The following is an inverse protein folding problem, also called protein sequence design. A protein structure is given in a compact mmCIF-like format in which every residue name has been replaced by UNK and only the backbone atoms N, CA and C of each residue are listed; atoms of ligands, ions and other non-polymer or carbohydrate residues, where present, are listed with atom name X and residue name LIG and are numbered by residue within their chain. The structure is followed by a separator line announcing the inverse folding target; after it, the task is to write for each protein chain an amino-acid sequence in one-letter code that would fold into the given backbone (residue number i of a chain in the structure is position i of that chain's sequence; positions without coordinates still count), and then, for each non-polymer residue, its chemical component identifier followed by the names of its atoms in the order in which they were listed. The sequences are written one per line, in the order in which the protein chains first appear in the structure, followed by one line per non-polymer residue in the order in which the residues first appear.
data_IF_737842171486
#
_entry.id   IF_737842171486
#
_cell.length_a   1.000
_cell.length_b   1.000
_cell.length_c   1.000
_cell.angle_alpha   90.00
_cell.angle_beta   90.00
_cell.angle_gamma   90.00
#
_symmetry.space_group_name_H-M   'P 1'
#
loop_
_entity.id
_entity.type
_entity.pdbx_description
1 polymer ?
#
# COMPACT_ATOMS: atom_id res chain seq x y z
N UNK A 1 4.37 -11.58 -9.25
CA UNK A 1 4.71 -12.98 -8.89
C UNK A 1 3.89 -14.21 -9.66
N UNK A 2 4.65 -15.39 -9.66
CA UNK A 2 3.91 -16.19 -10.17
C UNK A 2 3.70 -17.50 -8.98
N UNK A 3 2.38 -17.50 -9.22
CA UNK A 3 1.37 -18.74 -7.75
C UNK A 3 1.75 -20.32 -8.48
N UNK A 4 2.92 -20.64 -8.75
CA UNK A 4 3.02 -21.65 -8.96
C UNK A 4 3.32 -22.57 -8.26
N UNK A 5 2.34 -23.82 -7.53
CA UNK A 5 2.84 -24.66 -7.04
C UNK A 5 3.25 -26.06 -7.77
N UNK A 6 4.40 -26.56 -7.31
CA UNK A 6 4.69 -28.02 -8.68
C UNK A 6 3.52 -29.03 -8.83
N UNK A 7 2.46 -28.56 -8.74
CA UNK A 7 1.40 -29.67 -9.07
C UNK A 7 -0.22 -28.36 -9.23
N UNK A 8 -0.28 -27.97 -10.45
CA UNK A 8 -1.16 -27.61 -10.59
C UNK A 8 -2.28 -28.78 -11.01
N UNK A 9 -3.22 -28.70 -10.44
CA UNK A 9 -4.39 -29.84 -10.66
C UNK A 9 -4.88 -29.58 -11.87
N UNK A 10 -5.37 -30.63 -12.72
CA UNK A 10 -5.81 -30.44 -14.02
C UNK A 10 -7.00 -29.48 -14.15
N UNK A 11 -7.57 -28.29 -15.12
CA UNK A 11 -8.05 -27.60 -15.22
C UNK A 11 -7.80 -25.86 -14.45
N UNK A 12 -6.83 -26.06 -13.89
CA UNK A 12 -6.00 -24.83 -12.64
C UNK A 12 -5.83 -23.67 -13.89
N UNK A 13 -5.76 -22.20 -13.40
CA UNK A 13 -5.63 -21.10 -13.98
C UNK A 13 -4.57 -20.38 -13.31
N UNK A 14 -3.49 -20.42 -14.14
CA UNK A 14 -2.40 -19.68 -13.52
C UNK A 14 -2.11 -17.72 -13.78
N UNK A 15 -2.26 -17.20 -12.26
CA UNK A 15 -2.14 -15.71 -12.66
C UNK A 15 -1.03 -15.24 -12.25
N UNK A 16 -0.36 -14.51 -13.60
CA UNK A 16 0.80 -13.67 -13.39
C UNK A 16 0.26 -11.92 -12.73
N UNK A 17 1.12 -11.46 -11.75
CA UNK A 17 1.00 -10.29 -11.58
C UNK A 17 2.77 -9.32 -12.20
N UNK A 18 2.63 -8.21 -12.01
CA UNK A 18 3.39 -7.44 -12.35
C UNK A 18 4.10 -7.36 -11.02
N UNK A 19 5.24 -6.19 -11.00
CA UNK A 19 5.97 -5.36 -9.45
C UNK A 19 4.83 -4.64 -9.19
N UNK A 20 3.75 -3.71 -9.97
CA UNK A 20 2.92 -3.07 -8.91
C UNK A 20 1.75 -3.68 -8.53
N UNK A 21 1.75 -5.03 -8.49
CA UNK A 21 0.72 -5.97 -8.21
C UNK A 21 -0.84 -6.10 -9.18
N UNK A 22 -0.39 -5.49 -10.65
CA UNK A 22 -1.18 -6.07 -11.33
C UNK A 22 -1.37 -7.16 -11.82
N UNK A 23 -2.93 -7.58 -12.07
CA UNK A 23 -3.26 -9.05 -12.66
C UNK A 23 -2.77 -8.77 -14.43
N UNK A 24 -1.41 -8.32 -14.69
CA UNK A 24 -1.26 -9.21 -16.52
C UNK A 24 -1.44 -10.01 -17.27
N UNK A 25 -1.64 -11.38 -16.81
CA UNK A 25 -2.19 -12.53 -17.56
C UNK A 25 -2.78 -13.61 -16.74
N UNK A 26 -3.22 -14.58 -17.46
CA UNK A 26 -4.03 -15.74 -17.07
C UNK A 26 -3.80 -16.77 -18.54
N UNK A 27 -3.44 -17.52 -17.04
CA UNK A 27 -2.55 -18.52 -18.12
C UNK A 27 -2.95 -20.03 -17.85
N UNK A 28 -3.45 -21.01 -18.96
CA UNK A 28 -3.41 -22.82 -18.80
C UNK A 28 -2.57 -23.57 -17.67
N UNK A 29 -2.84 -24.14 -17.77
CA UNK A 29 -1.75 -25.15 -16.93
C UNK A 29 -0.26 -25.76 -17.89
N UNK A 30 -0.63 -25.15 -19.20
CA UNK A 30 0.08 -25.55 -19.81
C UNK A 30 1.29 -24.20 -20.02
N UNK A 31 0.34 -22.95 -20.02
CA UNK A 31 1.30 -21.92 -20.32
C UNK A 31 0.91 -20.87 -21.00
N UNK A 32 -0.44 -21.68 -21.94
CA UNK A 32 -1.10 -21.05 -22.86
C UNK A 32 -1.59 -19.94 -22.52
N UNK A 33 -1.50 -18.50 -22.87
CA UNK A 33 -2.13 -17.60 -22.90
C UNK A 33 -3.77 -17.67 -22.58
N UNK A 34 -4.34 -17.50 -21.61
CA UNK A 34 -5.46 -17.85 -21.50
C UNK A 34 -6.52 -16.02 -21.57
N UNK A 35 -5.68 -14.92 -21.43
CA UNK A 35 -6.11 -13.96 -21.64
C UNK A 35 -4.97 -12.63 -20.39
N UNK A 36 -4.37 -11.61 -21.21
CA UNK A 36 -3.86 -10.62 -20.80
C UNK A 36 -4.21 -9.41 -20.87
N UNK A 37 -3.79 -8.60 -19.48
CA UNK A 37 -4.17 -7.36 -19.55
C UNK A 37 -3.04 -6.11 -19.87
N UNK A 38 -3.85 -5.56 -20.34
CA UNK A 38 -2.23 -4.28 -20.48
C UNK A 38 -2.89 -2.90 -19.96
N UNK A 39 -2.05 -2.63 -19.07
CA UNK A 39 -2.48 -1.05 -18.28
C UNK A 39 -1.32 -0.09 -18.38
N UNK A 40 -2.11 1.16 -18.46
CA UNK A 40 -1.86 2.65 -18.74
C UNK A 40 -1.11 2.68 -16.93
N UNK A 41 -0.15 3.10 -16.30
CA UNK A 41 -0.02 3.19 -15.08
C UNK A 41 -0.92 2.09 -14.34
N UNK A 42 -1.74 2.59 -13.77
CA UNK A 42 -2.54 1.83 -12.73
C UNK A 42 -3.60 1.71 -13.45
N UNK A 43 -4.21 2.10 -14.93
CA UNK A 43 -5.24 1.76 -15.04
C UNK A 43 -5.36 0.47 -16.20
N UNK A 44 -6.36 -0.19 -16.03
CA UNK A 44 -6.28 -1.24 -17.39
C UNK A 44 -6.77 -0.94 -18.36
N UNK A 45 -6.65 -0.32 -20.01
CA UNK A 45 -6.69 -0.21 -21.31
C UNK A 45 -7.28 -1.34 -22.07
N UNK A 46 -6.70 -2.40 -21.77
CA UNK A 46 -7.28 -3.60 -22.68
C UNK A 46 -6.76 -4.77 -22.13
N UNK A 47 -7.27 -5.67 -23.00
CA UNK A 47 -7.15 -7.35 -22.65
C UNK A 47 -6.83 -8.01 -23.93
N UNK A 48 -6.22 -9.08 -23.90
CA UNK A 48 -5.65 -9.55 -25.19
C UNK A 48 -6.30 -11.11 -25.07
N UNK A 49 -6.98 -11.71 -26.00
CA UNK A 49 -7.61 -13.26 -25.85
C UNK A 49 -7.52 -13.84 -26.94
N UNK A 50 -6.74 -14.97 -26.92
CA UNK A 50 -6.59 -15.45 -28.35
C UNK A 50 -5.92 -14.80 -29.51
N UNK A 51 -4.99 -13.75 -28.74
CA UNK A 51 -4.69 -12.64 -30.01
C UNK A 51 -5.24 -11.47 -30.52
N UNK A 52 -6.67 -11.46 -29.98
CA UNK A 52 -7.47 -10.42 -30.09
C UNK A 52 -7.34 -9.85 -29.20
N UNK A 53 -7.33 -8.38 -29.64
CA UNK A 53 -7.37 -7.09 -28.46
C UNK A 53 -9.03 -6.67 -28.25
N UNK A 54 -9.59 -6.85 -26.57
CA UNK A 54 -10.38 -5.60 -26.37
C UNK A 54 -10.47 -4.31 -25.14
N UNK A 55 -11.03 -3.14 -25.75
CA UNK A 55 -10.35 -2.28 -24.68
C UNK A 55 -11.63 -2.36 -23.75
N UNK A 56 -10.71 -1.98 -22.91
CA UNK A 56 -11.51 -1.76 -21.41
C UNK A 56 -11.64 -0.24 -21.14
N UNK A 57 -12.73 0.13 -20.25
CA UNK A 57 -12.96 1.33 -20.40
C UNK A 57 -13.55 1.55 -18.28
N UNK A 58 -12.40 2.24 -17.72
CA UNK A 58 -12.21 2.03 -16.20
C UNK A 58 -13.07 3.06 -15.86
N UNK A 59 -13.55 3.13 -14.68
CA UNK A 59 -13.95 4.54 -13.68
C UNK A 59 -12.37 5.18 -12.92
N UNK A 60 -13.00 6.18 -12.15
CA UNK A 60 -11.89 7.39 -11.34
C UNK A 60 -11.31 6.33 -10.63
N UNK A 61 -11.71 5.16 -10.08
CA UNK A 61 -10.70 4.44 -9.13
C UNK A 61 -9.99 3.19 -10.18
N UNK A 62 -10.02 3.60 -11.46
CA UNK A 62 -9.26 2.26 -12.44
C UNK A 62 -10.17 0.83 -12.30
N UNK A 63 -11.22 0.82 -11.82
CA UNK A 63 -11.89 0.04 -11.97
C UNK A 63 -12.58 -0.53 -13.28
N UNK A 64 -12.44 -1.63 -13.63
CA UNK A 64 -12.97 -2.03 -15.63
C UNK A 64 -14.52 -2.02 -15.57
N UNK A 65 -15.35 -1.33 -16.00
CA UNK A 65 -16.82 -1.14 -15.95
C UNK A 65 -17.48 -1.21 -17.28
N UNK A 66 -16.48 -1.13 -18.44
CA UNK A 66 -16.91 -1.97 -19.76
C UNK A 66 -15.73 -2.41 -20.49
N UNK A 67 -16.26 -3.47 -21.09
CA UNK A 67 -15.35 -4.42 -22.26
C UNK A 67 -15.74 -3.76 -23.37
N UNK A 68 -15.01 -3.37 -24.36
CA UNK A 68 -15.52 -3.98 -25.83
C UNK A 68 -14.95 -4.24 -27.13
N UNK A 69 -15.21 -4.79 -27.87
CA UNK A 69 -14.69 -5.38 -28.39
C UNK A 69 -14.13 -4.27 -29.47
N UNK A 70 -13.70 -5.10 -31.19
CA UNK A 70 -13.18 -3.76 -31.72
C UNK A 70 -13.84 -3.31 -33.33
N UNK A 71 -15.39 -3.49 -33.28
CA UNK A 71 -16.31 -3.02 -33.56
C UNK A 71 -17.00 -2.26 -32.29
N UNK A 72 -16.08 -2.09 -31.54
CA UNK A 72 -16.90 -1.12 -29.93
C UNK A 72 -18.42 -1.81 -29.75
N UNK A 73 -18.53 -2.89 -30.54
CA UNK A 73 -19.72 -4.06 -28.98
C UNK A 73 -19.46 -4.18 -27.84
N UNK A 74 -20.03 -3.78 -26.96
CA UNK A 74 -19.88 -4.38 -25.79
C UNK A 74 -20.07 -5.98 -25.38
N UNK A 75 -18.72 -6.58 -24.86
CA UNK A 75 -18.65 -7.63 -24.88
C UNK A 75 -18.56 -8.15 -23.29
N UNK A 76 -18.42 -7.18 -22.38
CA UNK A 76 -18.81 -7.33 -20.90
C UNK A 76 -18.98 -5.75 -19.99
N UNK A 77 -20.05 -6.38 -19.10
CA UNK A 77 -20.24 -4.60 -18.83
C UNK A 77 -20.05 -4.83 -16.87
N UNK A 78 -19.89 -3.80 -16.12
CA UNK A 78 -20.24 -4.15 -14.76
C UNK A 78 -20.37 -2.44 -14.14
N UNK A 79 -20.80 -1.82 -15.05
CA UNK A 79 -21.16 -0.41 -14.87
C UNK A 79 -22.65 -0.14 -13.58
N UNK A 80 -23.45 -1.36 -13.34
CA UNK A 80 -24.32 -0.84 -12.46
C UNK A 80 -23.81 -1.86 -10.87
N UNK A 81 -22.57 -2.09 -10.85
CA UNK A 81 -22.12 -2.72 -9.44
C UNK A 81 -22.46 -1.53 -8.25
N UNK A 82 -23.14 -2.71 -7.28
CA UNK A 82 -23.09 -1.61 -6.40
C UNK A 82 -22.33 -0.77 -5.32
N UNK A 83 -22.26 -0.32 -5.02
CA UNK A 83 -21.22 0.89 -4.19
C UNK A 83 -19.91 -0.49 -3.60
N UNK A 84 -19.72 -1.61 -3.22
CA UNK A 84 -19.18 -2.60 -2.90
C UNK A 84 -18.91 -3.33 -3.88
N UNK A 85 -19.23 -3.79 -5.03
CA UNK A 85 -18.84 -4.87 -6.01
C UNK A 85 -19.94 -6.01 -5.80
N UNK A 86 -21.19 -5.84 -4.86
CA UNK A 86 -21.14 -7.31 -4.66
C UNK A 86 -22.53 -8.37 -6.32
N UNK A 87 -22.88 -7.26 -7.12
CA UNK A 87 -23.31 -7.30 -8.10
C UNK A 87 -22.07 -8.34 -9.16
N UNK A 88 -22.95 -9.40 -10.00
CA UNK A 88 -22.01 -9.24 -11.25
C UNK A 88 -21.64 -9.23 -12.14
N UNK A 89 -20.74 -8.93 -12.98
CA UNK A 89 -21.17 -8.49 -14.80
C UNK A 89 -22.32 -9.21 -15.55
N UNK A 90 -22.45 -8.56 -16.48
CA UNK A 90 -23.13 -8.83 -17.38
C UNK A 90 -21.76 -9.65 -18.45
N UNK A 91 -21.97 -10.63 -18.74
CA UNK A 91 -20.78 -11.06 -19.27
C UNK A 91 -21.02 -11.44 -21.11
N UNK A 92 -22.89 -10.85 -21.36
CA UNK A 92 -23.17 -10.77 -22.36
C UNK A 92 -23.83 -9.98 -22.89
N UNK A 93 -23.52 -8.92 -22.65
CA UNK A 93 -24.85 -7.49 -22.55
C UNK A 93 -24.96 -7.21 -24.14
N UNK A 94 -24.40 -7.85 -25.72
CA UNK A 94 -25.00 -7.77 -26.64
C UNK A 94 -24.95 -8.92 -27.44
N UNK A 95 -25.43 -10.19 -26.72
CA UNK A 95 -25.28 -11.29 -27.69
C UNK A 95 -24.41 -11.95 -28.68
N UNK A 96 -23.11 -11.23 -28.34
CA UNK A 96 -21.73 -12.20 -28.72
C UNK A 96 -21.48 -13.17 -28.11
N UNK A 97 -21.49 -13.66 -27.01
CA UNK A 97 -20.99 -14.81 -26.66
C UNK A 97 -20.32 -14.07 -25.24
N UNK A 98 -20.23 -15.26 -24.32
CA UNK A 98 -19.96 -15.15 -22.96
C UNK A 98 -18.58 -14.70 -22.84
N UNK A 99 -18.43 -13.25 -22.34
CA UNK A 99 -16.68 -12.96 -21.90
C UNK A 99 -16.50 -12.93 -20.82
N UNK A 100 -15.77 -14.23 -20.03
CA UNK A 100 -15.30 -13.72 -18.67
C UNK A 100 -14.02 -12.88 -18.53
N UNK A 101 -14.15 -11.82 -17.63
CA UNK A 101 -13.06 -10.66 -17.13
C UNK A 101 -12.94 -10.66 -15.55
N UNK A 102 -11.98 -11.11 -14.71
CA UNK A 102 -12.33 -11.57 -13.90
C UNK A 102 -11.56 -10.32 -12.94
N UNK A 103 -10.91 -9.35 -13.32
CA UNK A 103 -10.06 -7.98 -12.58
C UNK A 103 -11.84 -7.41 -11.86
N UNK A 104 -11.44 -6.65 -10.48
CA UNK A 104 -12.43 -6.26 -9.80
C UNK A 104 -12.18 -4.49 -9.70
N UNK A 105 -12.19 -3.97 -8.27
CA UNK A 105 -12.07 -3.17 -7.81
C UNK A 105 -9.98 -3.42 -7.94
N UNK A 106 -9.38 -2.41 -7.94
CA UNK A 106 -7.87 -2.50 -7.52
C UNK A 106 -7.58 -3.19 -7.15
N UNK A 107 -6.32 -3.99 -7.64
CA UNK A 107 -5.67 -5.54 -6.58
C UNK A 107 -6.63 -6.78 -6.54
N UNK A 108 -8.20 -6.38 -7.04
CA UNK A 108 -9.23 -7.39 -6.95
C UNK A 108 -9.10 -8.67 -8.15
N UNK A 109 -9.11 -9.81 -7.53
CA UNK A 109 -9.52 -10.62 -8.60
C UNK A 109 -10.96 -11.63 -8.03
N UNK A 110 -11.79 -11.44 -9.15
CA UNK A 110 -12.88 -12.45 -8.68
C UNK A 110 -12.16 -14.34 -8.84
N UNK A 111 -12.81 -14.71 -7.93
CA UNK A 111 -12.95 -16.08 -7.48
C UNK A 111 -14.04 -16.83 -7.65
N UNK A 112 -14.66 -17.10 -8.63
CA UNK A 112 -15.62 -17.81 -8.86
C UNK A 112 -16.06 -18.63 -7.74
N UNK A 113 -15.29 -19.53 -7.66
CA UNK A 113 -15.40 -20.75 -6.79
C UNK A 113 -16.14 -20.55 -5.32
N UNK A 114 -15.45 -19.32 -4.95
CA UNK A 114 -15.66 -19.14 -3.76
C UNK A 114 -16.98 -17.37 -3.72
N UNK A 115 -16.82 -16.76 -4.75
CA UNK A 115 -17.58 -15.69 -4.74
C UNK A 115 -17.47 -14.55 -4.32
N UNK A 116 -15.80 -14.42 -3.90
CA UNK A 116 -15.13 -14.00 -3.30
C UNK A 116 -14.34 -13.05 -4.10
N UNK A 117 -13.48 -11.62 -3.96
CA UNK A 117 -12.66 -11.06 -4.86
C UNK A 117 -11.43 -11.37 -4.00
N UNK A 118 -10.34 -11.92 -4.42
CA UNK A 118 -9.02 -12.00 -3.84
C UNK A 118 -8.31 -10.95 -4.36
N UNK A 119 -7.97 -10.03 -2.80
CA UNK A 119 -7.46 -8.88 -3.25
C UNK A 119 -5.93 -9.61 -2.79
N UNK A 120 -5.10 -9.75 -2.97
CA UNK A 120 -3.74 -10.39 -2.59
C UNK A 120 -3.76 -11.28 -1.15
N UNK A 121 -3.68 -10.24 0.01
CA UNK A 121 -3.25 -10.19 1.25
C UNK A 121 -4.84 -10.85 1.95
N UNK A 122 -6.00 -10.78 1.49
CA UNK A 122 -7.08 -10.81 1.77
C UNK A 122 -8.66 -11.04 1.00
N UNK A 123 -8.98 -11.88 1.12
CA UNK A 123 -10.38 -12.21 0.33
C UNK A 123 -11.81 -11.41 1.34
N UNK A 124 -12.01 -10.20 -0.19
CA UNK A 124 -13.09 -9.64 0.43
C UNK A 124 -14.42 -9.60 -0.24
N UNK A 125 -15.65 -10.17 0.84
CA UNK A 125 -16.89 -10.24 0.81
C UNK A 125 -17.70 -8.72 0.09
N UNK A 126 -18.13 -8.51 -0.78
CA UNK A 126 -18.25 -7.65 -1.76
C UNK A 126 -20.13 -8.00 -1.07
N UNK A 127 -20.91 -8.78 -0.85
CA UNK A 127 -22.37 -8.58 -0.80
C UNK A 127 -21.75 -7.90 1.36
N UNK A 128 -20.86 -8.71 2.05
CA UNK A 128 -20.90 -7.88 3.58
C UNK A 128 -20.12 -6.30 3.47
N UNK A 129 -19.51 -5.78 2.14
CA UNK A 129 -18.68 -4.86 2.13
C UNK A 129 -17.71 -5.10 2.71
N UNK A 130 -17.46 -6.06 2.88
CA UNK A 130 -15.70 -6.69 4.14
C UNK A 130 -14.91 -7.36 3.84
N UNK A 131 -13.63 -7.67 4.11
CA UNK A 131 -12.97 -8.90 4.49
C UNK A 131 -13.64 -9.64 5.16
N UNK A 132 -12.99 -10.80 4.37
CA UNK A 132 -13.37 -12.62 5.87
C UNK A 132 -12.80 -12.38 6.53
N UNK A 133 -11.30 -12.01 5.99
CA UNK A 133 -10.23 -12.16 7.46
C UNK A 133 -10.33 -11.19 7.88
N UNK A 134 -10.38 -10.87 9.72
CA UNK A 134 -9.46 -10.43 10.23
C UNK A 134 -8.67 -8.97 9.80
N UNK A 135 -8.03 -8.10 9.72
CA UNK A 135 -7.40 -7.07 9.86
C UNK A 135 -6.00 -7.64 10.40
N UNK A 136 -5.30 -8.21 9.54
CA UNK A 136 -3.87 -8.77 10.29
C UNK A 136 -3.44 -7.71 11.24
N UNK A 137 -3.49 -6.70 10.86
CA UNK A 137 -2.83 -5.60 11.78
C UNK A 137 -3.58 -5.27 13.17
N UNK A 138 -5.19 -5.74 13.36
CA UNK A 138 -5.74 -5.46 14.39
C UNK A 138 -6.50 -4.11 14.20
N UNK A 139 -6.66 -3.63 15.74
CA UNK A 139 -7.55 -2.46 15.46
C UNK A 139 -6.26 -1.25 15.87
N UNK A 140 -4.89 -1.40 15.51
CA UNK A 140 -3.76 -0.54 15.05
C UNK A 140 -3.99 -0.08 13.63
N UNK A 141 -4.53 -0.36 13.19
CA UNK A 141 -4.89 -0.12 11.75
C UNK A 141 -5.91 1.04 11.38
N UNK A 142 -6.11 1.76 12.86
CA UNK A 142 -6.88 2.91 12.43
C UNK A 142 -8.81 3.14 12.78
N UNK A 143 -9.02 1.95 12.01
CA UNK A 143 -10.69 1.36 12.13
C UNK A 143 -11.04 1.08 13.15
N UNK A 144 -12.42 1.12 13.21
CA UNK A 144 -12.96 1.07 14.54
C UNK A 144 -13.44 -1.21 13.90
N UNK A 145 -13.23 -1.10 12.60
CA UNK A 145 -13.16 -2.17 12.59
C UNK A 145 -12.15 -3.24 11.75
N UNK A 146 -11.60 -4.15 12.43
CA UNK A 146 -10.89 -5.23 11.46
C UNK A 146 -11.28 -5.87 10.22
N UNK A 147 -12.37 -5.70 9.93
CA UNK A 147 -13.18 -6.57 8.89
C UNK A 147 -13.28 -5.49 7.78
N UNK A 148 -13.15 -4.13 7.77
CA UNK A 148 -13.26 -3.01 6.98
C UNK A 148 -12.49 -3.32 5.77
N UNK A 149 -13.18 -2.66 4.94
CA UNK A 149 -12.76 -2.44 3.51
C UNK A 149 -13.05 -0.89 3.19
N UNK A 150 -11.62 -0.38 3.41
CA UNK A 150 -11.35 1.27 3.11
C UNK A 150 -12.21 1.98 3.29
N UNK A 151 -12.51 2.07 5.35
CA UNK A 151 -13.35 2.89 6.00
C UNK A 151 -14.85 2.91 5.52
N UNK A 152 -15.24 1.81 4.73
CA UNK A 152 -16.96 2.08 4.43
C UNK A 152 -16.90 2.69 3.22
N UNK A 153 -15.93 3.63 2.51
CA UNK A 153 -15.79 4.46 1.33
C UNK A 153 -15.26 3.85 0.07
N UNK A 154 -15.55 2.57 -0.78
CA UNK A 154 -14.71 2.18 -1.72
C UNK A 154 -14.93 2.30 -2.93
N UNK A 155 -15.74 3.68 -2.86
CA UNK A 155 -15.64 5.01 -4.45
C UNK A 155 -14.28 6.12 -4.28
N UNK A 156 -14.33 6.15 -2.85
CA UNK A 156 -13.26 7.54 -2.23
C UNK A 156 -11.64 6.71 -2.04
N UNK A 157 -11.71 5.18 -2.05
CA UNK A 157 -10.36 4.67 -1.56
C UNK A 157 -10.12 3.26 -2.05
N UNK A 158 -8.86 2.99 -2.75
CA UNK A 158 -8.44 1.66 -2.87
C UNK A 158 -7.31 0.91 -1.65
N UNK A 159 -7.43 -0.05 -2.11
CA UNK A 159 -6.37 -1.03 -1.06
C UNK A 159 -5.75 -1.73 -2.09
N UNK A 160 -4.42 -1.67 -3.02
CA UNK A 160 -4.27 -2.79 -4.01
C UNK A 160 -3.17 -3.73 -3.27
N UNK A 161 -2.91 -3.73 -2.35
CA UNK A 161 -1.85 -4.67 -1.71
C UNK A 161 -2.44 -5.04 -0.56
N UNK A 162 -3.38 -4.62 0.50
CA UNK A 162 -3.73 -5.23 1.66
C UNK A 162 -2.69 -4.97 2.37
N UNK A 163 -1.87 -3.70 2.39
CA UNK A 163 -0.52 -3.72 3.74
C UNK A 163 -0.57 -2.44 3.60
N UNK A 164 0.37 -1.90 4.54
CA UNK A 164 0.65 -0.24 5.55
C UNK A 164 1.36 0.27 5.77
N UNK A 165 1.92 1.34 6.04
CA UNK A 165 2.94 1.80 6.63
C UNK A 165 2.74 2.80 7.84
N UNK A 166 3.70 2.42 8.40
CA UNK A 166 3.54 3.29 9.86
C UNK A 166 3.82 4.41 10.32
N UNK A 167 3.46 5.42 11.02
CA UNK A 167 4.32 6.76 11.89
C UNK A 167 4.62 6.12 13.19
N UNK A 168 5.53 6.51 13.24
CA UNK A 168 6.15 6.44 14.84
C UNK A 168 6.31 7.47 15.24
N UNK A 169 5.95 7.45 16.43
CA UNK A 169 5.93 8.49 17.59
C UNK A 169 6.92 8.28 18.50
N UNK A 170 7.53 8.82 19.18
CA UNK A 170 8.15 8.67 20.69
C UNK A 170 8.11 10.22 21.36
N UNK A 171 7.25 10.30 22.34
CA UNK A 171 5.89 10.95 22.74
C UNK A 171 6.77 11.66 23.87
N UNK A 172 7.84 10.89 24.60
CA UNK A 172 8.24 11.52 25.70
C UNK A 172 10.00 12.02 24.87
N UNK A 173 9.92 12.19 23.74
CA UNK A 173 11.58 12.24 23.05
C UNK A 173 12.00 13.77 24.26
N UNK A 174 13.00 13.80 24.36
CA UNK A 174 13.42 15.08 25.08
C UNK A 174 14.37 15.96 23.66
N UNK A 175 13.80 17.40 23.22
CA UNK A 175 13.69 17.97 22.17
C UNK A 175 14.49 18.90 22.75
N UNK A 176 15.71 19.10 22.28
CA UNK A 176 16.69 20.40 22.55
C UNK A 176 15.94 21.84 22.00
N UNK A 177 15.53 22.47 22.89
CA UNK A 177 14.89 23.92 21.76
C UNK A 177 15.54 25.31 22.21
N UNK A 178 17.06 24.84 23.22
CA UNK A 178 17.83 26.20 23.28
C UNK A 178 19.13 25.35 23.40
N UNK A 179 20.47 25.78 23.61
CA UNK A 179 21.68 25.29 23.92
C UNK A 179 21.66 24.35 25.08
N UNK A 180 21.47 23.14 24.89
CA UNK A 180 21.87 22.16 26.11
C UNK A 180 20.57 21.68 27.25
N UNK A 181 19.48 22.85 26.54
CA UNK A 181 18.22 22.60 27.36
C UNK A 181 17.07 21.52 26.77
N UNK A 182 16.45 20.92 26.91
CA UNK A 182 15.57 19.90 26.42
C UNK A 182 14.00 19.89 27.04
N UNK A 183 13.12 19.58 26.41
CA UNK A 183 11.49 19.33 27.28
C UNK A 183 10.97 17.82 26.50
N UNK A 184 10.13 17.26 27.25
CA UNK A 184 9.36 16.41 26.63
C UNK A 184 7.90 16.70 26.19
N UNK A 185 7.36 18.08 26.69
CA UNK A 185 6.49 18.16 26.73
C UNK A 185 6.03 18.99 24.98
N UNK A 186 7.23 18.90 24.33
CA UNK A 186 6.88 19.64 22.90
C UNK A 186 6.20 18.71 22.14
N UNK A 187 5.72 17.77 22.44
CA UNK A 187 5.27 16.68 21.49
C UNK A 187 6.05 15.74 20.49
N UNK A 188 7.54 15.43 21.34
CA UNK A 188 8.29 14.38 20.61
C UNK A 188 8.78 15.13 19.81
N UNK A 189 9.18 13.60 18.81
CA UNK A 189 9.91 13.23 17.75
C UNK A 189 8.78 12.07 16.85
N UNK A 190 9.22 12.09 15.70
CA UNK A 190 8.55 11.11 14.55
C UNK A 190 9.32 10.84 13.71
N UNK A 191 9.06 9.66 12.86
CA UNK A 191 9.78 9.00 11.87
C UNK A 191 8.22 8.37 11.51
N UNK A 192 8.57 7.54 10.19
CA UNK A 192 7.80 6.21 9.15
C UNK A 192 8.45 5.44 9.05
N UNK A 193 7.98 4.39 9.47
CA UNK A 193 8.28 2.87 8.92
C UNK A 193 7.28 2.73 7.67
N UNK A 194 8.28 1.80 6.56
CA UNK A 194 7.29 1.14 5.26
C UNK A 194 8.33 -0.18 5.71
N UNK A 195 7.13 -1.48 5.00
CA UNK A 195 7.84 -2.59 5.26
C UNK A 195 7.54 -3.60 3.69
N UNK A 196 7.70 -4.44 3.01
CA UNK A 196 7.29 -5.07 1.88
C UNK A 196 6.72 -6.26 2.71
N UNK A 197 6.44 -7.14 1.29
CA UNK A 197 5.70 -8.77 1.52
C UNK A 197 6.52 -9.74 2.18
N UNK A 198 7.88 -9.70 2.30
CA UNK A 198 8.71 -10.32 2.97
C UNK A 198 9.27 -9.70 4.17
N UNK A 199 8.52 -8.26 5.04
CA UNK A 199 9.12 -7.83 6.00
C UNK A 199 10.46 -7.05 5.70
N UNK A 200 11.11 -7.22 4.72
CA UNK A 200 12.21 -6.01 4.88
C UNK A 200 11.78 -4.53 4.82
N UNK A 201 11.99 -4.03 6.11
CA UNK A 201 11.50 -3.07 6.78
C UNK A 201 12.58 -1.49 6.85
N UNK A 202 11.99 -0.56 6.02
CA UNK A 202 12.69 0.89 6.35
C UNK A 202 12.11 1.50 7.42
N UNK A 203 12.93 2.02 8.24
CA UNK A 203 13.02 3.58 9.03
C UNK A 203 13.69 4.79 8.88
N UNK A 204 12.79 5.77 7.98
CA UNK A 204 13.29 7.63 7.60
C UNK A 204 12.58 8.37 8.85
N UNK A 205 13.49 9.08 9.51
CA UNK A 205 13.02 10.41 10.68
C UNK A 205 13.72 11.68 9.53
N UNK A 206 13.30 12.52 10.11
CA UNK A 206 13.37 14.14 9.59
C UNK A 206 13.77 14.71 10.83
N UNK A 207 14.78 15.48 10.93
CA UNK A 207 15.33 15.94 12.04
C UNK A 207 16.86 16.83 12.05
N UNK A 208 16.90 17.78 13.35
CA UNK A 208 18.26 18.12 13.31
C UNK A 208 19.39 17.34 13.45
N UNK A 209 20.00 16.68 12.21
CA UNK A 209 20.83 15.43 12.24
C UNK A 209 22.12 16.00 11.68
N UNK A 210 23.32 15.67 12.08
CA UNK A 210 24.65 16.77 11.29
C UNK A 210 24.68 15.65 10.04
N UNK A 211 25.14 16.35 9.32
CA UNK A 211 25.09 16.31 7.18
C UNK A 211 26.07 14.81 7.62
N UNK A 212 27.26 14.64 8.54
CA UNK A 212 28.03 13.91 8.33
C UNK A 212 27.16 12.20 9.07
N UNK A 213 26.68 12.63 9.95
CA UNK A 213 25.98 11.79 10.68
C UNK A 213 25.83 10.39 9.75
N UNK A 214 26.18 8.96 10.54
CA UNK A 214 25.82 8.27 9.64
C UNK A 214 24.17 7.86 9.78
N UNK A 215 23.76 7.35 7.99
CA UNK A 215 22.30 6.86 7.73
C UNK A 215 21.67 8.20 6.71
N UNK A 216 21.97 9.57 6.77
CA UNK A 216 21.57 10.70 6.60
C UNK A 216 21.83 10.39 5.17
N UNK A 217 20.64 10.47 4.01
CA UNK A 217 20.43 10.25 3.17
C UNK A 217 20.50 11.86 2.40
N UNK A 218 20.30 11.79 0.84
CA UNK A 218 19.96 12.83 -0.19
C UNK A 218 21.16 14.01 0.25
N UNK A 219 20.64 14.97 -0.41
CA UNK A 219 21.03 16.54 0.38
C UNK A 219 21.59 16.59 1.85
N UNK A 220 22.71 17.00 1.69
CA UNK A 220 23.34 17.06 3.12
C UNK A 220 23.52 18.49 3.41
N UNK A 221 22.48 19.43 4.57
CA UNK A 221 22.27 20.62 4.93
C UNK A 221 22.91 21.21 6.05
N UNK A 222 23.20 21.85 6.60
CA UNK A 222 23.64 21.93 8.04
C UNK A 222 22.58 21.26 9.12
N UNK A 223 22.97 21.10 9.93
CA UNK A 223 21.59 20.72 11.15
C UNK A 223 20.81 21.25 11.54
N UNK A 224 20.74 22.69 11.67
CA UNK A 224 19.40 23.38 11.99
C UNK A 224 18.45 23.30 10.61
N UNK A 225 19.10 23.17 9.60
CA UNK A 225 18.24 23.20 8.58
C UNK A 225 17.48 22.17 8.54
N UNK A 226 17.72 20.92 8.49
CA UNK A 226 17.18 19.78 8.68
C UNK A 226 17.58 18.74 7.92
N UNK A 227 18.10 16.95 8.11
CA UNK A 227 18.39 16.21 7.22
C UNK A 227 17.05 15.32 7.35
N UNK A 228 16.90 13.76 6.17
CA UNK A 228 16.57 13.21 6.63
C UNK A 228 17.43 11.95 6.77
N UNK A 229 17.07 10.94 7.64
CA UNK A 229 18.23 10.06 8.41
C UNK A 229 17.48 8.44 7.92
N UNK A 230 17.70 7.88 7.86
CA UNK A 230 17.40 6.36 7.54
C UNK A 230 18.33 5.66 8.90
N UNK A 231 17.56 5.22 10.07
CA UNK A 231 18.08 4.13 10.61
C UNK A 231 18.30 2.95 10.38
N UNK A 232 19.11 1.97 10.39
CA UNK A 232 18.89 0.46 10.49
C UNK A 232 17.89 0.12 11.55
N UNK A 233 17.06 -0.54 11.44
CA UNK A 233 15.98 -1.64 11.37
C UNK A 233 16.21 -2.94 11.55
N UNK A 234 15.46 -3.99 12.78
CA UNK A 234 15.31 -5.60 11.95
C UNK A 234 14.17 -5.08 11.25
N UNK A 235 14.29 -6.38 10.25
CA UNK A 235 13.49 -6.50 9.29
C UNK A 235 12.17 -7.18 10.07
N UNK A 236 11.04 -7.21 9.58
CA UNK A 236 9.30 -7.60 10.45
C UNK A 236 9.84 -9.12 9.73
N UNK A 237 9.02 -10.03 11.21
CA UNK A 237 9.18 -11.23 10.36
C UNK A 237 7.81 -11.26 10.10
N UNK A 238 7.62 -11.46 9.08
CA UNK A 238 6.29 -11.91 8.36
C UNK A 238 5.47 -13.46 8.36
N UNK A 239 4.63 -13.14 9.08
CA UNK A 239 3.73 -14.80 9.79
C UNK A 239 2.98 -15.79 8.44
N UNK A 240 2.22 -16.67 8.84
CA UNK A 240 1.49 -17.41 7.84
C UNK A 240 0.44 -16.53 6.96
N UNK A 241 0.01 -15.75 8.06
CA UNK A 241 -1.32 -14.79 8.01
C UNK A 241 -0.45 -13.48 7.29
N UNK A 242 0.74 -13.44 5.94
CA UNK A 242 1.39 -12.38 5.97
C UNK A 242 1.67 -10.99 6.76
N UNK A 243 1.64 -11.25 7.92
CA UNK A 243 1.74 -10.17 8.80
C UNK A 243 3.03 -9.67 9.29
N UNK A 244 3.75 -8.49 9.64
CA UNK A 244 4.49 -8.48 11.33
C UNK A 244 4.44 -9.39 12.04
N UNK A 245 5.05 -10.32 12.70
CA UNK A 245 4.63 -10.94 14.24
C UNK A 245 4.69 -10.28 14.96
N UNK A 246 3.62 -10.28 15.98
CA UNK A 246 3.58 -9.10 17.00
C UNK A 246 5.23 -9.38 17.97
N UNK A 247 5.90 -10.16 17.93
CA UNK A 247 7.20 -10.27 18.18
C UNK A 247 7.90 -9.84 17.89
N UNK A 248 8.16 -9.75 16.51
CA UNK A 248 8.94 -8.51 15.13
C UNK A 248 8.81 -7.48 15.43
N UNK A 249 7.57 -6.71 15.93
CA UNK A 249 6.65 -5.86 16.28
C UNK A 249 7.36 -5.14 17.21
N UNK A 250 7.78 -5.68 18.41
CA UNK A 250 7.85 -5.63 19.67
C UNK A 250 9.32 -5.47 19.69
N UNK A 251 10.29 -6.16 19.21
CA UNK A 251 11.68 -6.31 18.53
C UNK A 251 11.99 -4.66 17.57
N UNK A 252 11.47 -4.23 16.67
CA UNK A 252 11.24 -3.18 16.34
C UNK A 252 10.82 -1.96 16.88
N UNK A 253 9.97 -1.61 17.81
CA UNK A 253 9.72 -1.18 18.54
C UNK A 253 11.08 -0.74 19.58
N UNK A 254 11.23 -1.55 20.56
CA UNK A 254 12.57 -1.42 21.20
C UNK A 254 13.87 -1.03 20.69
N UNK A 255 13.77 -1.24 19.47
CA UNK A 255 15.51 -0.72 18.58
C UNK A 255 15.02 0.13 17.77
N UNK A 256 13.73 1.24 17.74
CA UNK A 256 13.21 2.22 17.34
C UNK A 256 13.19 3.13 18.94
N UNK A 257 13.11 2.90 19.59
CA UNK A 257 13.18 3.48 21.06
C UNK A 257 14.57 3.91 21.56
N UNK A 258 15.67 2.84 21.00
CA UNK A 258 17.22 2.91 21.37
C UNK A 258 17.91 3.54 20.46
N UNK A 259 17.51 3.67 19.17
CA UNK A 259 18.39 4.05 18.26
C UNK A 259 17.49 5.57 17.62
N UNK A 260 16.42 6.58 17.78
CA UNK A 260 15.99 7.30 17.26
C UNK A 260 15.10 7.65 18.19
N UNK A 261 14.75 6.95 19.46
CA UNK A 261 13.62 7.56 20.31
C UNK A 261 14.21 7.85 21.71
N UNK A 262 15.72 7.55 21.94
CA UNK A 262 16.29 8.28 23.06
C UNK A 262 16.11 7.27 24.11
N UNK A 263 15.68 6.19 24.11
CA UNK A 263 15.15 5.09 25.47
C UNK A 263 13.85 5.57 25.32
N UNK A 264 12.75 6.40 24.84
CA UNK A 264 11.35 6.63 25.54
C UNK A 264 10.82 5.44 24.82
N UNK A 265 9.48 5.46 25.37
CA UNK A 265 7.76 5.06 24.84
C UNK A 265 8.28 5.47 23.53
N UNK A 266 7.86 4.46 22.73
CA UNK A 266 7.64 3.91 20.87
C UNK A 266 6.00 3.70 20.94
N UNK A 267 5.15 4.65 20.01
CA UNK A 267 4.19 4.61 19.33
C UNK A 267 4.30 3.92 17.96
N UNK A 268 3.51 3.44 17.41
CA UNK A 268 3.45 3.12 16.02
C UNK A 268 1.86 2.96 15.56
N UNK A 269 1.55 3.85 14.80
CA UNK A 269 0.12 4.24 14.02
C UNK A 269 0.61 3.83 12.65
N UNK A 270 -0.08 2.78 11.96
CA UNK A 270 -0.11 2.27 10.97
C UNK A 270 -1.23 2.35 10.01
N UNK A 271 -1.24 2.59 8.54
CA UNK A 271 -2.25 2.60 7.72
C UNK A 271 -1.97 1.72 6.46
N UNK A 272 -3.06 0.87 6.66
CA UNK A 272 -3.26 -0.24 5.46
C UNK A 272 -3.62 0.31 4.04
N UNK A 273 -3.66 1.59 3.66
CA UNK A 273 -3.98 2.56 2.44
C UNK A 273 -3.03 2.92 1.87
N UNK A 274 -1.48 3.13 2.79
CA UNK A 274 -0.37 4.10 2.15
C UNK A 274 0.37 3.21 1.57
N UNK A 275 1.00 2.80 0.23
CA UNK A 275 1.69 2.80 -0.88
C UNK A 275 3.18 2.89 -0.48
N UNK A 276 3.98 1.48 -0.11
CA UNK A 276 5.29 1.66 0.98
C UNK A 276 5.91 2.32 -0.33
N UNK A 277 5.82 2.04 -1.50
CA UNK A 277 7.17 2.59 -2.59
C UNK A 277 6.73 4.42 -2.60
N UNK A 278 4.93 5.16 -2.70
CA UNK A 278 4.81 6.40 -2.86
C UNK A 278 6.01 6.48 -1.31
N UNK A 279 5.36 6.02 -0.15
CA UNK A 279 5.74 6.71 1.30
C UNK A 279 7.34 6.97 0.56
N UNK A 280 8.53 6.37 0.45
CA UNK A 280 9.51 5.95 0.16
C UNK A 280 10.27 6.90 -0.95
N UNK A 281 9.39 6.99 -2.03
CA UNK A 281 9.73 8.15 -2.84
C UNK A 281 9.56 9.41 -2.31
N UNK A 282 8.21 10.03 -1.46
CA UNK A 282 8.57 10.88 -0.77
C UNK A 282 9.26 11.37 0.23
N UNK A 283 9.71 10.19 1.27
CA UNK A 283 11.25 10.73 1.65
C UNK A 283 12.26 10.72 0.65
N UNK A 284 12.42 10.10 -0.06
CA UNK A 284 14.05 10.59 -1.46
C UNK A 284 13.51 11.92 -2.11
N UNK A 285 12.42 12.18 -2.02
CA UNK A 285 12.22 13.53 -2.74
C UNK A 285 12.52 14.88 -1.62
N UNK A 286 12.22 14.59 -0.13
CA UNK A 286 12.49 15.38 0.70
C UNK A 286 13.91 15.40 1.43
N UNK A 287 14.63 14.13 0.88
CA UNK A 287 16.03 13.67 1.11
C UNK A 287 17.03 14.50 0.06
N UNK A 288 16.05 14.62 -1.04
CA UNK A 288 17.30 15.14 -2.16
C UNK A 288 17.22 16.39 -2.33
N UNK A 289 16.36 17.20 -2.17
CA UNK A 289 15.66 18.26 -1.80
C UNK A 289 16.54 19.35 -1.56
N UNK A 290 17.89 20.10 -1.85
CA UNK A 290 18.67 20.89 -1.34
C UNK A 290 18.01 22.33 -1.46
N UNK A 291 17.21 23.02 -1.59
CA UNK A 291 16.48 24.06 -0.92
C UNK A 291 15.07 23.96 -0.50
N UNK A 292 15.37 22.65 0.05
CA UNK A 292 13.81 22.37 1.04
C UNK A 292 13.53 23.65 2.37
N UNK A 293 12.65 23.47 2.75
CA UNK A 293 12.33 24.51 3.77
C UNK A 293 12.72 24.17 5.15
N UNK A 294 13.67 25.17 5.66
CA UNK A 294 14.48 25.06 7.02
C UNK A 294 13.34 24.36 8.09
N UNK A 295 13.89 23.16 8.63
CA UNK A 295 13.78 22.47 9.85
C UNK A 295 13.33 23.35 10.61
N UNK A 296 12.29 23.15 11.56
CA UNK A 296 12.04 24.02 12.90
C UNK A 296 11.33 22.36 13.74
N UNK A 297 12.02 22.88 15.19
CA UNK A 297 11.80 21.57 16.23
C UNK A 297 10.17 22.40 17.10
N UNK A 298 9.75 23.70 16.75
CA UNK A 298 8.54 23.95 17.49
C UNK A 298 7.37 22.88 17.05
N UNK A 299 6.29 22.79 17.82
CA UNK A 299 5.08 21.86 17.74
C UNK A 299 4.20 22.48 16.44
N UNK A 300 4.43 23.98 16.95
CA UNK A 300 3.47 24.39 15.70
C UNK A 300 4.09 24.89 14.42
N UNK A 301 4.94 24.41 13.96
CA UNK A 301 5.77 24.66 12.82
C UNK A 301 4.85 23.36 11.30
N UNK A 302 4.86 23.66 10.64
CA UNK A 302 4.40 23.14 9.68
C UNK A 302 5.72 22.02 8.67
N UNK A 303 6.89 22.61 9.32
CA UNK A 303 8.14 21.61 9.28
C UNK A 303 9.38 21.29 10.14
N UNK A 304 8.50 19.99 10.51
CA UNK A 304 9.18 19.25 11.95
C UNK A 304 9.05 17.77 11.37
N UNK A 305 9.64 17.13 12.45
CA UNK A 305 9.59 15.14 12.18
C UNK A 305 8.31 15.02 11.92
N UNK A 306 7.07 15.48 12.99
CA UNK A 306 6.01 14.25 12.58
C UNK A 306 5.22 15.00 11.40
N UNK A 307 5.05 16.33 11.12
CA UNK A 307 4.49 16.75 9.43
C UNK A 307 5.23 15.85 8.73
N UNK A 308 6.45 15.58 8.58
CA UNK A 308 6.93 15.19 7.63
C UNK A 308 6.95 13.20 7.84
N UNK A 309 6.59 12.99 8.86
CA UNK A 309 5.85 11.13 8.78
C UNK A 309 4.64 11.15 8.34
N UNK A 310 3.75 12.27 8.75
CA UNK A 310 2.25 12.39 8.49
C UNK A 310 2.27 12.61 7.08
N UNK A 311 3.14 13.80 6.31
CA UNK A 311 3.05 13.86 4.83
C UNK A 311 3.67 12.72 3.81
N UNK A 312 4.62 11.92 4.47
CA UNK A 312 5.01 11.10 4.04
C UNK A 312 3.94 9.44 4.21
N UNK A 313 3.02 9.36 5.43
CA UNK A 313 2.06 8.49 5.30
C UNK A 313 0.93 8.64 4.13
N UNK A 314 0.84 10.00 4.16
CA UNK A 314 -0.32 10.79 3.46
C UNK A 314 -0.10 10.24 1.92
N UNK A 315 1.28 10.67 1.49
CA UNK A 315 1.73 10.32 -0.07
C UNK A 315 1.63 8.87 -0.22
N UNK A 316 1.43 8.39 0.63
CA UNK A 316 0.93 7.15 0.43
C UNK A 316 0.12 6.77 0.26
N UNK A 317 -1.33 7.85 0.68
CA UNK A 317 -2.51 7.33 0.68
C UNK A 317 -3.21 8.38 -1.13
N UNK A 318 -2.09 9.39 -1.40
CA UNK A 318 -2.33 9.87 -2.29
C UNK A 318 -2.84 9.32 -4.14
N UNK A 319 -3.89 9.53 -4.51
CA UNK A 319 -3.90 8.64 -5.89
C UNK A 319 -2.87 9.31 -6.71
#
# INVERSE_FOLDING_TARGET
MLKSGTNVPTGATRYVYDEAGHLIGEYDQSGNALQETVYLDDTPIATVKNGTPYYIYADQIDTPRVITDTNNLMVWRWDQADPFGATLPDENPTSLGTFAYNPRFPGQVYDAETGKHYNANRDYDPVSGRYVQSDPIGLNGGQPSTYAYVDSDPLGFIDPEGLGACTVLFPDYPIEYAEGKTSTWLGGHGGVVTYDDKGVTQYNEYGRYKPNLPGVIGARLPADDGNVRQVKVPNLKIGKDRQPTQASLDALSRVLSEKAGHGTKTELSCDKNADEKKVNEYVQSIANDSNRRKYSWNPFSPNQCRTFSHRALDAGKAQ
#
